data_IF_004774320587
#
_entry.id   IF_004774320587
#
_cell.length_a   1.000
_cell.length_b   1.000
_cell.length_c   1.000
_cell.angle_alpha   90.00
_cell.angle_beta   90.00
_cell.angle_gamma   90.00
#
_symmetry.space_group_name_H-M   'P 1'
#
loop_
_entity.id
_entity.type
_entity.pdbx_description
1 polymer ?
#
# COMPACT_ATOMS: atom_id res chain seq x y z
N UNK A 1 3.75 21.05 4.64
CA UNK A 1 2.89 20.29 6.13
C UNK A 1 3.61 20.62 7.04
N UNK A 2 2.30 20.95 7.79
CA UNK A 2 2.64 21.64 9.68
C UNK A 2 2.68 20.07 10.56
N UNK A 3 3.59 20.25 11.70
CA UNK A 3 3.75 19.18 12.40
C UNK A 3 2.18 18.65 12.83
N UNK A 4 1.79 19.33 13.23
CA UNK A 4 0.25 19.42 13.75
C UNK A 4 -0.53 18.50 12.25
N UNK A 5 -0.73 19.08 11.47
CA UNK A 5 -0.97 17.62 10.07
C UNK A 5 -0.35 16.72 9.88
N UNK A 6 0.77 16.07 10.33
CA UNK A 6 1.40 15.13 10.34
C UNK A 6 0.71 14.02 11.65
N UNK A 7 1.20 15.09 12.72
CA UNK A 7 0.56 14.00 13.86
C UNK A 7 -1.04 13.72 13.59
N UNK A 8 -2.07 14.32 13.06
CA UNK A 8 -3.03 13.91 12.72
C UNK A 8 -3.28 12.95 11.92
N UNK A 9 -2.49 13.23 10.85
CA UNK A 9 -2.51 11.82 9.39
C UNK A 9 -2.11 10.50 10.63
N UNK A 10 -0.72 10.61 11.32
CA UNK A 10 -0.62 9.41 12.21
C UNK A 10 -1.30 8.75 13.23
N UNK A 11 -2.10 9.64 14.26
CA UNK A 11 -3.06 8.94 14.47
C UNK A 11 -4.46 8.42 13.92
N UNK A 12 -5.10 9.35 12.81
CA UNK A 12 -5.50 8.80 11.68
C UNK A 12 -5.20 7.06 11.17
N UNK A 13 -3.83 6.94 11.07
CA UNK A 13 -3.77 6.07 10.27
C UNK A 13 -3.58 4.50 11.65
N UNK A 14 -3.25 5.09 12.83
CA UNK A 14 -3.45 4.23 13.62
C UNK A 14 -4.43 3.90 14.44
N UNK A 15 -5.95 5.03 14.27
CA UNK A 15 -6.98 4.47 14.20
C UNK A 15 -7.44 3.51 13.51
N UNK A 16 -6.95 3.24 12.63
CA UNK A 16 -7.50 2.82 11.22
C UNK A 16 -6.99 1.23 11.24
N UNK A 17 -5.79 1.16 12.52
CA UNK A 17 -4.90 -0.14 12.15
C UNK A 17 -4.33 -0.44 11.52
N UNK A 18 -3.38 0.78 10.68
CA UNK A 18 -2.63 0.48 9.31
C UNK A 18 -1.37 0.55 10.39
N UNK A 19 -0.74 1.42 10.95
CA UNK A 19 0.13 0.90 11.96
C UNK A 19 -0.19 0.89 13.34
N UNK A 20 0.85 0.26 13.73
CA UNK A 20 0.93 -0.41 15.14
C UNK A 20 2.08 0.30 15.92
N UNK A 21 1.66 0.98 17.17
CA UNK A 21 2.76 1.37 18.03
C UNK A 21 3.56 -0.01 18.74
N UNK A 22 4.63 0.06 18.54
CA UNK A 22 5.58 -0.50 18.69
C UNK A 22 6.60 -0.89 20.21
N UNK A 23 7.40 0.66 20.57
CA UNK A 23 8.18 0.71 21.56
C UNK A 23 8.36 2.26 21.69
N UNK A 24 8.79 3.04 23.15
CA UNK A 24 8.99 3.90 22.76
C UNK A 24 10.42 4.25 23.32
N UNK A 25 11.04 4.88 22.64
CA UNK A 25 12.71 5.29 22.74
C UNK A 25 12.89 6.76 22.76
N UNK A 26 13.61 6.79 24.29
CA UNK A 26 13.85 8.34 24.58
C UNK A 26 11.85 8.61 24.76
N UNK A 27 11.72 9.97 24.15
CA UNK A 27 10.98 10.63 23.82
C UNK A 27 10.11 10.26 22.40
N UNK A 28 10.56 9.30 21.94
CA UNK A 28 9.85 8.94 20.61
C UNK A 28 9.34 7.72 20.49
N UNK A 29 8.09 7.80 19.79
CA UNK A 29 7.24 6.88 19.82
C UNK A 29 7.62 6.16 18.39
N UNK A 30 7.71 4.65 18.28
CA UNK A 30 8.23 3.81 17.46
C UNK A 30 7.01 3.42 16.75
N UNK A 31 6.94 3.58 15.32
CA UNK A 31 5.57 2.56 14.98
C UNK A 31 6.20 1.23 14.08
N UNK A 32 5.06 0.33 13.39
CA UNK A 32 5.48 -0.79 12.77
C UNK A 32 3.85 -0.23 11.70
N UNK A 33 4.48 -0.58 10.28
CA UNK A 33 3.09 -1.45 9.30
C UNK A 33 2.59 -2.56 9.96
N UNK A 34 0.99 -2.39 9.93
CA UNK A 34 0.11 -3.48 9.79
C UNK A 34 -0.29 -4.47 8.85
N UNK A 35 0.59 -5.02 8.59
CA UNK A 35 -0.11 -6.18 6.97
C UNK A 35 -0.83 -6.82 7.60
N UNK A 36 -1.49 -7.47 8.15
CA UNK A 36 -2.71 -7.68 8.51
C UNK A 36 -4.48 -6.75 7.83
N UNK A 37 -3.66 -5.56 8.31
CA UNK A 37 -4.80 -4.40 8.28
C UNK A 37 -5.38 -4.75 6.59
N UNK A 38 -6.57 -4.81 6.88
CA UNK A 38 -7.41 -4.55 5.87
C UNK A 38 -7.13 -3.14 4.31
N UNK A 39 -6.62 -2.22 4.72
CA UNK A 39 -6.31 -1.38 4.31
C UNK A 39 -4.76 -2.47 3.41
N UNK A 40 -3.89 -2.99 3.75
CA UNK A 40 -2.95 -3.49 3.28
C UNK A 40 -3.48 -4.89 2.05
N UNK A 41 -4.45 -5.22 2.45
CA UNK A 41 -5.16 -6.31 1.79
C UNK A 41 -5.55 -5.83 0.59
N UNK A 42 -6.10 -4.45 0.60
CA UNK A 42 -6.82 -3.51 -0.43
C UNK A 42 -5.46 -3.26 -1.53
N UNK A 43 -4.33 -2.93 -0.96
CA UNK A 43 -3.45 -2.14 -1.29
C UNK A 43 -2.95 -3.48 -2.11
N UNK A 44 -2.94 -4.95 -1.55
CA UNK A 44 -2.18 -6.01 -2.10
C UNK A 44 -3.27 -6.66 -3.45
N UNK A 45 -4.12 -6.28 -3.14
CA UNK A 45 -5.43 -6.73 -4.70
C UNK A 45 -5.31 -6.17 -5.91
N UNK A 46 -5.37 -4.18 -5.11
CA UNK A 46 -4.92 -3.19 -6.13
C UNK A 46 -3.60 -3.97 -7.01
N UNK A 47 -2.60 -3.99 -6.58
CA UNK A 47 -1.49 -4.70 -7.11
C UNK A 47 -1.80 -5.61 -8.48
N UNK A 48 -1.82 -6.86 -7.51
CA UNK A 48 -2.57 -7.71 -8.23
C UNK A 48 -3.38 -7.70 -9.72
N UNK A 49 -4.78 -6.92 -9.18
CA UNK A 49 -5.38 -6.52 -10.61
C UNK A 49 -4.88 -5.49 -11.69
N UNK A 50 -3.61 -4.83 -11.11
CA UNK A 50 -2.37 -4.24 -11.94
C UNK A 50 -1.79 -4.54 -12.59
N UNK A 51 -1.37 -5.68 -11.91
CA UNK A 51 -0.55 -6.82 -12.43
C UNK A 51 -1.04 -7.30 -13.91
N UNK A 52 -2.06 -7.59 -13.43
CA UNK A 52 -3.47 -9.05 -14.24
C UNK A 52 -3.54 -7.62 -16.00
N UNK A 53 -3.64 -6.69 -15.34
CA UNK A 53 -4.39 -5.67 -16.49
C UNK A 53 -2.53 -5.66 -17.22
N UNK A 54 -1.70 -5.53 -16.76
CA UNK A 54 -0.52 -5.34 -17.70
C UNK A 54 -0.15 -6.46 -18.39
N UNK A 55 -0.48 -7.97 -17.50
CA UNK A 55 0.03 -9.07 -18.78
C UNK A 55 -0.79 -9.32 -19.44
N UNK A 56 -2.09 -8.81 -19.30
CA UNK A 56 -3.49 -9.27 -20.16
C UNK A 56 -2.94 -8.18 -21.68
N UNK A 57 -2.64 -6.93 -21.04
CA UNK A 57 -2.38 -5.77 -22.33
C UNK A 57 -1.32 -6.39 -23.25
N UNK A 58 0.04 -6.85 -22.25
CA UNK A 58 1.38 -8.11 -23.02
C UNK A 58 0.64 -8.72 -24.25
N UNK A 59 0.12 -9.47 -23.35
CA UNK A 59 -0.31 -11.23 -24.31
C UNK A 59 -1.01 -10.01 -25.79
N UNK A 60 -2.19 -9.26 -25.28
CA UNK A 60 -2.71 -8.69 -26.51
C UNK A 60 -1.86 -8.10 -27.49
N UNK A 61 -0.92 -7.55 -27.33
CA UNK A 61 -0.09 -6.92 -27.90
C UNK A 61 1.49 -7.81 -28.81
N UNK A 62 1.17 -8.95 -28.13
CA UNK A 62 2.02 -9.87 -28.75
C UNK A 62 0.92 -10.56 -29.81
N UNK A 63 -0.04 -10.66 -30.32
CA UNK A 63 -0.79 -11.24 -31.27
C UNK A 63 -0.63 -10.26 -32.61
N UNK A 64 0.42 -9.60 -33.06
CA UNK A 64 -0.16 -9.25 -33.79
C UNK A 64 0.93 -9.58 -34.58
N UNK A 65 0.62 -11.05 -34.96
CA UNK A 65 1.85 -11.86 -36.12
C UNK A 65 1.11 -11.57 -37.16
N UNK A 66 2.33 -10.80 -38.10
CA UNK A 66 1.82 -10.31 -39.47
C UNK A 66 1.95 -12.16 -39.79
N UNK A 67 1.11 -12.89 -40.72
CA UNK A 67 1.38 -13.59 -41.71
C UNK A 67 2.20 -13.21 -42.74
N UNK A 68 2.96 -13.89 -42.88
CA UNK A 68 3.88 -14.11 -44.11
C UNK A 68 3.19 -14.44 -45.27
#
# INVERSE_FOLDING_TARGET
MSFKTALTKVKKLESQDVIIQTRTVGNAVMYQFNMESKQAYHIDKLINEIATRRIKKAIKAGIKHQPA
#
